data_IF_455876424527
#
_entry.id   IF_455876424527
#
_cell.length_a   1.000
_cell.length_b   1.000
_cell.length_c   1.000
_cell.angle_alpha   90.00
_cell.angle_beta   90.00
_cell.angle_gamma   90.00
#
_symmetry.space_group_name_H-M   'P 1'
#
loop_
_entity.id
_entity.type
_entity.pdbx_description
1 polymer ?
#
# COMPACT_ATOMS: atom_id res chain seq x y z
N UNK A 1 0.94 -25.77 -8.03
CA UNK A 1 1.95 -25.71 -6.40
C UNK A 1 2.43 -26.91 -6.28
N UNK A 2 1.51 -27.67 -5.94
CA UNK A 2 2.29 -29.44 -5.32
C UNK A 2 2.85 -30.39 -6.27
N UNK A 3 2.56 -29.73 -7.99
CA UNK A 3 3.86 -30.50 -8.99
C UNK A 3 5.03 -29.77 -8.81
N UNK A 4 5.37 -28.40 -8.61
CA UNK A 4 6.53 -27.61 -8.37
C UNK A 4 7.19 -28.71 -7.31
N UNK A 5 6.81 -29.08 -6.44
CA UNK A 5 6.85 -29.39 -4.91
C UNK A 5 7.44 -31.06 -5.47
N UNK A 6 6.95 -31.43 -5.88
CA UNK A 6 6.66 -32.99 -6.41
C UNK A 6 8.00 -33.40 -7.23
N UNK A 7 8.05 -32.55 -8.20
CA UNK A 7 9.06 -32.57 -8.92
C UNK A 7 10.81 -32.42 -8.35
N UNK A 8 10.57 -31.80 -6.89
CA UNK A 8 11.64 -30.61 -6.69
C UNK A 8 12.04 -32.21 -5.50
N UNK A 9 11.24 -32.98 -5.16
CA UNK A 9 11.35 -33.76 -4.29
C UNK A 9 11.69 -35.42 -4.71
N UNK A 10 11.48 -35.46 -6.15
CA UNK A 10 11.53 -36.54 -6.82
C UNK A 10 10.63 -37.56 -6.26
N UNK A 11 9.25 -36.26 -6.35
CA UNK A 11 7.75 -37.68 -5.83
C UNK A 11 7.93 -38.06 -4.45
N UNK A 12 8.70 -38.02 -3.60
CA UNK A 12 8.43 -38.02 -2.07
C UNK A 12 7.59 -36.76 -1.72
N UNK A 13 6.62 -36.78 -1.48
CA UNK A 13 5.84 -35.58 -0.62
C UNK A 13 4.77 -36.03 0.17
N UNK A 14 4.90 -35.79 1.46
CA UNK A 14 3.93 -36.03 2.32
C UNK A 14 2.86 -34.80 2.25
N UNK A 15 1.46 -34.97 2.21
CA UNK A 15 0.69 -34.24 2.31
C UNK A 15 -0.04 -34.29 3.17
N UNK A 16 0.35 -32.84 4.25
CA UNK A 16 -1.20 -32.97 5.72
C UNK A 16 -1.96 -31.92 5.74
N UNK A 17 -3.31 -32.14 5.74
CA UNK A 17 -4.88 -31.77 5.77
C UNK A 17 -4.62 -30.36 6.92
N UNK A 18 -4.43 -29.13 6.42
CA UNK A 18 -4.83 -28.17 7.81
C UNK A 18 -6.31 -27.65 7.64
N UNK A 19 -6.61 -26.31 7.50
CA UNK A 19 -7.73 -25.75 7.92
C UNK A 19 -8.48 -25.78 6.42
N UNK A 20 -9.51 -25.17 6.35
CA UNK A 20 -10.47 -25.32 5.27
C UNK A 20 -12.15 -25.18 5.66
N UNK A 21 -12.86 -24.33 5.22
CA UNK A 21 -13.95 -23.98 5.90
C UNK A 21 -15.29 -23.34 4.93
N UNK A 22 -14.31 -24.14 3.45
CA UNK A 22 -15.80 -24.30 2.48
C UNK A 22 -15.40 -26.07 2.14
N UNK A 23 -16.58 -26.73 2.23
CA UNK A 23 -16.44 -28.55 1.45
C UNK A 23 -16.28 -28.28 0.31
N UNK A 24 -16.83 -27.84 -0.62
CA UNK A 24 -16.64 -27.73 -1.75
C UNK A 24 -15.09 -27.29 -2.23
N UNK A 25 -14.26 -26.23 -2.00
CA UNK A 25 -13.51 -25.81 -2.00
C UNK A 25 -12.12 -26.68 -1.38
N UNK A 26 -12.55 -27.58 -0.39
CA UNK A 26 -11.61 -28.33 0.42
C UNK A 26 -11.78 -29.90 -0.92
N UNK A 27 -12.82 -30.29 -1.05
CA UNK A 27 -12.89 -31.58 -2.03
C UNK A 27 -12.06 -30.95 -3.21
N UNK A 28 -12.46 -30.06 -3.88
CA UNK A 28 -12.19 -29.88 -5.33
C UNK A 28 -10.34 -29.41 -5.49
N UNK A 29 -9.89 -28.89 -4.67
CA UNK A 29 -8.42 -28.41 -4.44
C UNK A 29 -7.61 -29.76 -4.12
N UNK A 30 -8.13 -30.80 -2.63
CA UNK A 30 -7.47 -31.65 -2.29
C UNK A 30 -7.19 -33.04 -3.57
N UNK A 31 -8.51 -33.00 -4.46
CA UNK A 31 -8.53 -34.15 -5.93
C UNK A 31 -7.37 -33.57 -6.37
N UNK A 32 -6.99 -31.84 -7.32
CA UNK A 32 -6.27 -31.67 -7.46
C UNK A 32 -5.01 -31.89 -6.86
N UNK A 33 -4.96 -31.99 -5.80
CA UNK A 33 -3.09 -32.44 -5.07
C UNK A 33 -2.71 -33.86 -5.41
N UNK A 34 -3.74 -34.75 -4.94
CA UNK A 34 -4.01 -35.60 -5.44
C UNK A 34 -3.73 -36.41 -7.15
N UNK A 35 -4.03 -35.63 -7.57
CA UNK A 35 -4.00 -36.04 -9.18
C UNK A 35 -2.55 -35.69 -9.09
N UNK A 36 -1.58 -35.07 -8.99
CA UNK A 36 -0.37 -34.69 -8.95
C UNK A 36 0.31 -35.68 -8.28
N UNK A 37 0.02 -36.36 -7.25
CA UNK A 37 0.77 -37.51 -6.21
C UNK A 37 0.57 -38.80 -6.91
N UNK A 38 -0.77 -38.76 -7.96
CA UNK A 38 -0.58 -40.08 -9.10
C UNK A 38 0.35 -39.93 -9.95
N UNK A 39 0.89 -38.69 -10.52
CA UNK A 39 1.62 -38.62 -11.37
C UNK A 39 0.73 -37.92 -12.53
N UNK A 40 -0.49 -37.78 -12.58
CA UNK A 40 -0.94 -36.62 -13.54
C UNK A 40 -0.36 -35.13 -13.52
N UNK A 41 -0.22 -34.83 -14.92
CA UNK A 41 -0.01 -33.27 -14.64
C UNK A 41 -0.84 -32.12 -14.26
N UNK A 42 -0.46 -31.52 -13.84
CA UNK A 42 -1.23 -29.86 -13.15
C UNK A 42 -2.47 -29.95 -14.06
N UNK A 43 -3.61 -29.81 -14.11
CA UNK A 43 -5.20 -30.01 -14.73
C UNK A 43 -5.40 -28.18 -14.90
N UNK A 44 -4.43 -27.53 -14.56
CA UNK A 44 -4.49 -25.84 -15.40
C UNK A 44 -3.41 -25.53 -15.70
N UNK A 45 -3.56 -25.04 -17.09
CA UNK A 45 -2.58 -24.06 -17.54
C UNK A 45 -2.92 -22.77 -17.23
N UNK A 46 -2.37 -22.15 -16.36
CA UNK A 46 -1.94 -21.37 -15.67
C UNK A 46 -1.58 -20.45 -16.70
N UNK A 47 -2.74 -19.28 -17.58
CA UNK A 47 -2.26 -18.60 -18.89
C UNK A 47 -1.31 -17.19 -17.50
N UNK A 48 -0.62 -16.33 -18.98
CA UNK A 48 0.21 -15.38 -18.80
C UNK A 48 -0.67 -14.30 -17.28
N UNK A 49 -1.03 -15.00 -16.52
CA UNK A 49 -1.51 -14.10 -14.81
C UNK A 49 -0.45 -13.21 -14.06
N UNK A 50 -1.05 -11.94 -14.64
CA UNK A 50 -0.35 -11.06 -13.79
C UNK A 50 -0.50 -10.87 -12.43
N UNK A 51 0.19 -10.50 -11.70
CA UNK A 51 0.26 -10.69 -10.22
C UNK A 51 -0.51 -9.33 -9.82
N UNK A 52 -1.12 -9.58 -8.57
CA UNK A 52 -1.86 -8.45 -7.89
C UNK A 52 -0.98 -7.44 -7.60
N UNK A 53 -0.73 -6.01 -7.31
CA UNK A 53 -0.20 -5.01 -7.21
C UNK A 53 0.48 -5.29 -5.45
N UNK A 54 -0.74 -5.39 -4.71
CA UNK A 54 -0.37 -5.83 -3.85
C UNK A 54 0.26 -7.15 -3.34
N UNK A 55 0.25 -7.89 -3.69
CA UNK A 55 0.91 -9.53 -3.82
C UNK A 55 2.63 -9.32 -4.41
N UNK A 56 2.65 -8.49 -5.48
CA UNK A 56 3.86 -8.11 -6.09
C UNK A 56 4.45 -7.12 -5.07
N UNK A 57 4.07 -5.82 -4.25
CA UNK A 57 4.54 -5.08 -3.44
C UNK A 57 5.23 -6.25 -2.26
N UNK A 58 4.41 -7.06 -1.46
CA UNK A 58 4.57 -7.70 -0.61
C UNK A 58 5.68 -8.89 -0.88
N UNK A 59 5.95 -9.31 -2.13
CA UNK A 59 6.84 -10.01 -2.85
C UNK A 59 7.80 -9.66 -2.94
N UNK A 60 8.63 -8.15 -3.34
CA UNK A 60 9.91 -7.54 -3.71
C UNK A 60 9.78 -7.02 -1.75
N UNK A 61 9.01 -6.71 -0.76
CA UNK A 61 9.54 -6.48 0.40
C UNK A 61 10.25 -7.80 0.80
N UNK A 62 9.49 -8.69 0.88
CA UNK A 62 9.72 -9.82 1.46
C UNK A 62 11.72 -10.33 0.97
N UNK A 63 11.21 -10.51 -0.38
CA UNK A 63 13.04 -10.88 -0.93
C UNK A 63 13.72 -9.69 -0.97
N UNK A 64 13.48 -8.38 -0.17
CA UNK A 64 14.59 -7.32 0.21
C UNK A 64 14.89 -7.54 1.64
N UNK A 65 14.36 -8.19 2.13
CA UNK A 65 14.63 -8.76 3.86
C UNK A 65 15.84 -10.18 3.87
N UNK A 66 14.89 -11.25 2.50
CA UNK A 66 15.34 -12.38 2.48
C UNK A 66 16.56 -12.66 1.78
N UNK A 67 17.27 -11.41 1.04
CA UNK A 67 18.66 -11.61 0.48
C UNK A 67 19.76 -11.48 1.24
N UNK A 68 19.85 -10.81 2.51
CA UNK A 68 20.64 -10.72 3.12
C UNK A 68 20.96 -12.38 3.60
N UNK A 69 20.35 -13.38 3.51
CA UNK A 69 20.22 -14.84 3.95
C UNK A 69 20.16 -15.81 2.70
N UNK A 70 19.60 -15.43 1.55
CA UNK A 70 19.66 -16.10 0.75
C UNK A 70 19.99 -15.42 -0.72
N UNK A 71 21.49 -15.90 -0.92
CA UNK A 71 22.07 -15.44 -2.07
C UNK A 71 21.33 -15.83 -3.56
N UNK A 72 20.68 -16.83 -3.91
CA UNK A 72 19.86 -16.89 -4.92
C UNK A 72 18.81 -16.14 -5.12
N UNK A 73 18.23 -15.24 -4.50
CA UNK A 73 17.41 -14.22 -4.46
C UNK A 73 17.64 -13.31 -5.36
N UNK A 74 19.07 -13.07 -5.75
CA UNK A 74 19.33 -11.56 -6.13
C UNK A 74 19.16 -10.95 -7.86
N UNK A 75 19.09 -12.32 -8.15
CA UNK A 75 18.67 -12.52 -9.79
C UNK A 75 17.50 -11.81 -10.19
N UNK A 76 16.73 -12.25 -9.27
CA UNK A 76 15.28 -12.96 -9.31
C UNK A 76 14.18 -11.44 -8.84
N UNK A 77 15.39 -10.56 -7.75
CA UNK A 77 15.20 -9.77 -7.36
C UNK A 77 15.43 -8.40 -8.50
N UNK A 78 16.10 -8.64 -9.12
CA UNK A 78 16.74 -7.70 -10.06
C UNK A 78 15.98 -7.54 -11.11
N UNK A 79 15.57 -9.06 -11.62
CA UNK A 79 14.29 -9.12 -12.86
C UNK A 79 13.52 -8.63 -12.32
N UNK A 80 12.31 -8.94 -11.20
CA UNK A 80 11.45 -9.04 -10.73
C UNK A 80 11.48 -6.86 -10.68
N UNK A 81 11.94 -6.81 -10.33
CA UNK A 81 12.18 -5.06 -9.82
C UNK A 81 12.44 -4.61 -11.12
N UNK A 82 13.36 -4.59 -12.32
CA UNK A 82 13.02 -4.27 -13.61
C UNK A 82 11.60 -4.26 -14.27
N UNK A 83 11.31 -5.51 -14.35
CA UNK A 83 9.77 -5.56 -14.81
C UNK A 83 8.62 -4.61 -14.37
N UNK A 84 8.53 -4.37 -13.25
CA UNK A 84 7.19 -4.13 -11.93
C UNK A 84 7.71 -3.04 -11.12
N UNK A 85 8.81 -2.61 -10.88
CA UNK A 85 9.45 -1.77 -10.17
C UNK A 85 8.04 -0.60 -10.26
N UNK A 86 8.11 0.26 -11.46
CA UNK A 86 7.35 1.37 -11.73
C UNK A 86 5.62 1.41 -10.79
N UNK A 87 5.03 0.00 -10.94
CA UNK A 87 3.70 -0.48 -10.57
C UNK A 87 3.39 -0.74 -8.86
N UNK A 88 4.59 -0.60 -8.11
CA UNK A 88 4.45 -0.39 -6.58
C UNK A 88 4.20 0.94 -6.23
N UNK A 89 4.80 2.21 -6.82
CA UNK A 89 5.26 3.15 -6.33
C UNK A 89 4.15 4.45 -6.06
N UNK A 90 3.10 4.07 -7.01
CA UNK A 90 1.61 5.02 -6.92
C UNK A 90 0.83 5.04 -5.57
N UNK A 91 1.25 4.27 -4.52
CA UNK A 91 0.80 4.56 -2.95
C UNK A 91 1.59 5.54 -2.30
N UNK A 92 2.58 5.93 -2.07
CA UNK A 92 3.80 6.65 -1.52
C UNK A 92 3.31 7.84 -2.24
N UNK A 93 2.92 8.28 -3.69
CA UNK A 93 2.48 9.35 -4.17
C UNK A 93 1.18 10.29 -3.35
N UNK A 94 -0.20 9.11 -3.17
CA UNK A 94 -1.39 9.89 -2.37
C UNK A 94 -1.20 9.99 -1.02
N UNK A 95 0.00 9.29 -0.30
CA UNK A 95 -0.02 9.52 1.09
C UNK A 95 0.90 10.63 1.70
N UNK A 96 1.51 10.62 0.50
CA UNK A 96 2.38 12.37 0.44
C UNK A 96 1.48 13.57 0.03
N UNK A 97 0.25 13.18 -0.80
CA UNK A 97 -0.44 15.12 -1.13
C UNK A 97 -0.88 15.13 0.04
N UNK A 98 -1.28 14.33 0.63
CA UNK A 98 -2.61 15.24 2.13
C UNK A 98 -1.84 15.56 3.62
N UNK A 99 -0.47 16.39 3.16
CA UNK A 99 -0.24 16.84 3.90
C UNK A 99 -0.30 18.50 3.54
N UNK A 100 -1.09 18.91 3.41
CA UNK A 100 -1.52 20.19 3.74
C UNK A 100 -1.01 20.83 4.98
N UNK A 101 0.07 21.93 5.11
CA UNK A 101 0.33 22.71 6.09
C UNK A 101 -0.70 22.94 6.28
N UNK A 102 -1.25 23.51 7.58
CA UNK A 102 -2.17 24.08 7.86
C UNK A 102 -1.66 25.39 7.74
N UNK A 103 -2.99 26.17 7.22
CA UNK A 103 -1.77 27.42 6.64
C UNK A 103 -1.63 28.90 7.81
N UNK A 104 -0.69 29.42 8.20
CA UNK A 104 -0.46 30.23 9.56
C UNK A 104 -0.86 30.83 10.23
N UNK A 105 -1.76 31.20 10.13
CA UNK A 105 -3.17 31.98 10.69
C UNK A 105 -4.20 30.59 11.61
N UNK A 106 -3.82 29.38 11.18
CA UNK A 106 -4.24 28.63 11.68
C UNK A 106 -3.50 28.13 13.02
N UNK A 107 -2.44 28.56 13.27
CA UNK A 107 -1.30 28.30 14.56
C UNK A 107 -1.74 29.62 15.63
N UNK A 108 -2.67 30.68 14.98
CA UNK A 108 -2.89 31.89 15.76
C UNK A 108 -4.34 31.78 16.02
N UNK A 109 -4.48 31.07 17.31
CA UNK A 109 -5.91 31.07 18.00
C UNK A 109 -6.88 32.04 17.37
N UNK A 110 -8.32 31.60 16.74
CA UNK A 110 -9.11 32.24 16.54
C UNK A 110 -9.55 33.80 17.01
N UNK A 111 -8.87 33.72 18.55
CA UNK A 111 -9.34 35.36 19.05
C UNK A 111 -8.15 36.40 18.88
N UNK A 112 -7.11 36.13 18.54
CA UNK A 112 -6.24 36.97 17.93
C UNK A 112 -6.45 37.57 17.15
N UNK A 113 -7.27 37.09 15.86
CA UNK A 113 -7.70 37.65 14.15
C UNK A 113 -8.07 38.76 14.78
N UNK A 114 -9.82 38.47 15.41
CA UNK A 114 -10.78 39.24 16.11
C UNK A 114 -10.07 40.23 16.24
N UNK A 115 -8.98 40.49 17.65
CA UNK A 115 -8.76 41.81 18.20
C UNK A 115 -7.71 42.32 17.40
N UNK A 116 -7.61 41.88 16.29
CA UNK A 116 -6.98 43.12 15.55
C UNK A 116 -7.78 43.81 14.27
N UNK A 117 -8.98 42.89 13.68
CA UNK A 117 -9.83 43.18 13.32
C UNK A 117 -10.51 44.56 13.97
N UNK A 118 -10.90 44.33 14.97
CA UNK A 118 -11.62 45.01 15.94
C UNK A 118 -10.73 46.42 16.18
N UNK A 119 -9.74 46.12 16.25
CA UNK A 119 -9.06 47.47 16.91
C UNK A 119 -8.38 48.55 15.76
N UNK A 120 -8.44 47.43 14.26
CA UNK A 120 -8.33 48.41 13.01
C UNK A 120 -9.56 48.87 13.30
N UNK A 121 -10.60 48.72 13.17
CA UNK A 121 -12.27 49.78 12.96
C UNK A 121 -12.29 50.53 13.72
N UNK A 122 -11.74 50.18 15.34
CA UNK A 122 -11.76 51.53 16.48
C UNK A 122 -10.70 52.54 16.25
N UNK A 123 -9.69 52.45 15.13
CA UNK A 123 -8.61 53.32 15.25
C UNK A 123 -9.19 54.57 14.12
N UNK A 124 -9.74 53.57 13.07
CA UNK A 124 -10.67 54.79 12.11
C UNK A 124 -11.61 56.02 12.60
N UNK A 125 -12.00 55.91 13.72
CA UNK A 125 -13.41 56.72 14.59
C UNK A 125 -13.18 57.58 15.17
N UNK A 126 -11.71 57.97 15.49
CA UNK A 126 -11.17 58.78 16.22
C UNK A 126 -10.92 60.40 15.89
N UNK A 127 -10.60 60.44 14.85
CA UNK A 127 -10.59 62.18 14.70
C UNK A 127 -12.21 62.30 14.13
N UNK A 128 -12.81 62.88 14.62
CA UNK A 128 -13.84 63.66 15.22
C UNK A 128 -13.56 65.65 15.28
N UNK A 129 -13.98 66.56 14.12
CA UNK A 129 -13.74 67.83 13.93
C UNK A 129 -13.82 68.44 15.74
N UNK A 130 -12.93 69.71 15.68
CA UNK A 130 -13.64 70.59 16.81
C UNK A 130 -14.21 71.63 15.83
N UNK A 131 -15.44 72.01 16.81
CA UNK A 131 -16.36 72.99 16.39
C UNK A 131 -15.89 73.95 17.38
N UNK A 132 -16.06 75.65 16.65
CA UNK A 132 -16.96 76.37 17.71
C UNK A 132 -16.33 77.77 16.71
N UNK A 133 -18.01 79.00 16.71
CA UNK A 133 -18.00 80.01 15.89
C UNK A 133 -17.24 81.34 15.83
N UNK A 134 -17.21 81.99 14.79
CA UNK A 134 -17.36 83.36 14.20
C UNK A 134 -16.59 84.11 13.00
N UNK A 135 -17.32 84.71 12.33
CA UNK A 135 -18.57 85.95 12.65
C UNK A 135 -19.57 86.16 11.61
#
# INVERSE_FOLDING_TARGET
MADMLYTLSGGKLLVILEGGYNLRSISSSATAVIKVLLGEGPVSELGNIAPSRAGLQTVLEVMKIQMNFWSSLGSSYAKLQSQWGAYCNTRKQIKKRQRTEPPIWWKWGRKRLLYHILIRRLHVKSKGQPSLHSS
#
